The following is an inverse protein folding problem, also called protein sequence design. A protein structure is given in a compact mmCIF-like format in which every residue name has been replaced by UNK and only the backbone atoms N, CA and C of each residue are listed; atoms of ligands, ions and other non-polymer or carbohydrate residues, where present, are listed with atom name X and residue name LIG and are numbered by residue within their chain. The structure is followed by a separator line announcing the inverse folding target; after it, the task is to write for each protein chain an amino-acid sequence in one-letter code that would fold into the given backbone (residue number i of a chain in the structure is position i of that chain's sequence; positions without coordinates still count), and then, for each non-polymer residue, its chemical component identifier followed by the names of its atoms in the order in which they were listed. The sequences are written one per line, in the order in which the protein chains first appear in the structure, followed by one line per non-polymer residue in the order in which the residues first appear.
data_IF_573405920935
#
_entry.id   IF_573405920935
#
_cell.length_a   1.000
_cell.length_b   1.000
_cell.length_c   1.000
_cell.angle_alpha   90.00
_cell.angle_beta   90.00
_cell.angle_gamma   90.00
#
_symmetry.space_group_name_H-M   'P 1'
#
loop_
_entity.id
_entity.type
_entity.pdbx_description
1 polymer ?
#
# COMPACT_ATOMS: atom_id res chain seq x y z
N UNK A 1 -29.26 13.53 -3.97
CA UNK A 1 -27.82 12.66 -4.40
C UNK A 1 -26.93 12.36 -3.24
N UNK A 2 -26.99 12.45 -2.03
CA UNK A 2 -26.35 12.06 -1.08
C UNK A 2 -25.48 10.49 -0.67
N UNK A 3 -26.80 9.76 -0.82
CA UNK A 3 -26.36 8.67 -0.67
C UNK A 3 -25.26 8.27 -1.39
N UNK A 4 -24.84 8.34 -2.74
CA UNK A 4 -23.35 7.88 -3.25
C UNK A 4 -22.30 8.46 -3.23
N UNK A 5 -21.89 9.40 -2.56
CA UNK A 5 -21.25 10.34 -2.15
C UNK A 5 -20.82 10.09 -0.97
N UNK A 6 -21.36 9.56 0.16
CA UNK A 6 -21.12 9.14 1.59
C UNK A 6 -20.82 7.75 1.50
N UNK A 7 -21.05 7.05 0.70
CA UNK A 7 -20.93 5.40 0.07
C UNK A 7 -19.12 5.23 -0.09
N UNK A 8 -19.01 5.92 -0.98
CA UNK A 8 -17.70 5.73 -1.94
C UNK A 8 -16.44 6.64 -0.83
N UNK A 9 -17.21 7.61 0.24
CA UNK A 9 -15.94 7.91 0.80
C UNK A 9 -15.75 6.89 1.92
N UNK A 10 -17.10 6.46 2.01
CA UNK A 10 -17.13 5.35 3.71
C UNK A 10 -16.19 3.86 3.04
N UNK A 11 -16.21 4.09 2.10
CA UNK A 11 -15.20 2.56 0.82
C UNK A 11 -13.82 2.92 0.96
N UNK A 12 -13.77 4.12 0.11
CA UNK A 12 -12.03 4.14 0.45
C UNK A 12 -11.45 4.12 1.72
N UNK A 13 -12.01 4.91 2.67
CA UNK A 13 -11.51 4.76 4.16
C UNK A 13 -11.36 3.47 4.73
N UNK A 14 -12.21 2.12 4.70
CA UNK A 14 -12.35 1.10 4.72
C UNK A 14 -11.21 -0.14 4.33
N UNK A 15 -11.22 0.71 2.62
CA UNK A 15 -10.13 0.03 2.08
C UNK A 15 -8.53 0.24 2.75
N UNK A 16 -8.69 1.34 3.05
CA UNK A 16 -7.11 1.85 3.43
C UNK A 16 -7.05 1.21 5.11
N UNK A 17 -7.96 1.29 5.64
CA UNK A 17 -7.80 0.54 6.73
C UNK A 17 -7.15 -0.85 6.92
N UNK A 18 -8.16 -2.08 5.91
CA UNK A 18 -7.75 -2.83 5.85
C UNK A 18 -6.29 -3.25 5.09
N UNK A 19 -6.03 -1.97 4.13
CA UNK A 19 -4.57 -2.14 3.69
C UNK A 19 -3.73 -1.85 4.69
N UNK A 20 -4.38 -1.04 5.62
CA UNK A 20 -2.84 -0.91 6.81
C UNK A 20 -2.70 -1.98 7.77
N UNK A 21 -3.97 -3.10 7.92
CA UNK A 21 -3.96 -4.01 8.87
C UNK A 21 -3.00 -4.88 7.92
N UNK A 22 -3.25 -5.26 6.66
CA UNK A 22 -2.31 -6.08 6.22
C UNK A 22 -0.95 -6.17 5.91
N UNK A 23 -0.96 -4.55 5.70
CA UNK A 23 1.13 -4.33 5.98
C UNK A 23 1.64 -4.25 7.31
N UNK A 24 0.68 -4.07 8.41
CA UNK A 24 1.11 -4.63 9.54
C UNK A 24 1.15 -6.03 9.81
N UNK A 25 0.56 -6.77 9.92
CA UNK A 25 0.12 -8.37 9.50
C UNK A 25 1.36 -9.00 8.65
N UNK A 26 1.85 -8.13 7.47
CA UNK A 26 2.85 -9.15 7.01
C UNK A 26 4.05 -8.66 7.43
N UNK A 27 4.44 -7.43 7.73
CA UNK A 27 5.85 -6.91 8.33
C UNK A 27 5.87 -7.75 9.82
N UNK A 28 5.27 -8.28 10.26
CA UNK A 28 5.16 -9.12 11.74
C UNK A 28 5.75 -9.76 11.27
N UNK A 29 4.63 -10.80 10.22
CA UNK A 29 5.69 -12.68 9.86
C UNK A 29 6.56 -12.39 8.86
N UNK A 30 7.28 -11.36 8.31
CA UNK A 30 8.42 -11.29 7.50
C UNK A 30 9.54 -10.73 9.16
N UNK A 31 9.23 -9.99 9.40
CA UNK A 31 9.86 -10.01 10.99
C UNK A 31 10.32 -11.43 11.62
N UNK A 32 9.18 -12.09 12.11
CA UNK A 32 9.26 -13.34 12.80
C UNK A 32 10.09 -14.02 12.00
N UNK A 33 9.56 -14.42 10.73
CA UNK A 33 10.53 -15.27 9.47
C UNK A 33 12.14 -15.28 9.33
N UNK A 34 12.32 -13.60 9.14
CA UNK A 34 13.83 -13.50 9.27
C UNK A 34 14.58 -13.81 10.61
N UNK A 35 14.20 -13.12 12.12
CA UNK A 35 14.80 -13.71 12.90
C UNK A 35 14.51 -15.38 13.29
N UNK A 36 13.71 -15.98 12.28
CA UNK A 36 13.75 -17.72 12.63
C UNK A 36 14.96 -18.04 11.46
N UNK A 37 14.94 -17.47 10.49
CA UNK A 37 16.07 -17.82 9.47
C UNK A 37 17.58 -17.30 9.98
N UNK A 38 17.17 -16.08 11.04
CA UNK A 38 19.17 -16.06 11.77
C UNK A 38 19.30 -16.71 12.80
N UNK A 39 18.06 -17.60 13.18
CA UNK A 39 18.33 -17.89 15.00
C UNK A 39 18.32 -19.89 14.19
N UNK A 40 18.14 -19.90 13.04
CA UNK A 40 18.47 -21.54 12.52
C UNK A 40 19.82 -22.24 13.47
N UNK A 41 20.47 -21.56 13.68
CA UNK A 41 21.33 -22.00 14.93
C UNK A 41 20.52 -23.56 15.76
N UNK A 42 19.10 -22.89 16.05
CA UNK A 42 18.55 -23.89 17.02
C UNK A 42 17.60 -24.70 16.55
N UNK A 43 16.83 -24.98 15.38
CA UNK A 43 16.14 -26.62 14.87
C UNK A 43 14.94 -26.47 15.39
N UNK A 44 14.14 -25.35 15.37
CA UNK A 44 12.90 -25.57 15.57
C UNK A 44 12.29 -24.12 15.38
N UNK A 45 12.13 -23.31 14.27
CA UNK A 45 10.58 -22.43 13.80
C UNK A 45 10.12 -22.58 12.64
N UNK A 46 8.80 -23.62 12.98
CA UNK A 46 8.26 -23.76 11.58
C UNK A 46 6.90 -22.81 11.45
N UNK A 47 7.92 -21.52 11.19
CA UNK A 47 7.02 -20.25 10.53
C UNK A 47 6.16 -21.23 9.30
N UNK A 48 5.00 -20.41 9.05
CA UNK A 48 4.45 -21.12 7.99
C UNK A 48 4.69 -20.18 6.88
N UNK A 49 5.63 -20.03 5.58
CA UNK A 49 6.31 -19.54 4.44
C UNK A 49 4.80 -19.01 3.92
N UNK A 50 4.38 -20.60 3.46
CA UNK A 50 3.31 -21.03 2.57
C UNK A 50 2.84 -19.48 2.64
N UNK A 51 2.23 -18.94 3.83
CA UNK A 51 1.29 -17.76 3.74
C UNK A 51 1.33 -16.58 3.67
N UNK A 52 2.61 -16.46 3.48
CA UNK A 52 3.72 -15.12 2.85
C UNK A 52 3.01 -14.90 0.98
N UNK A 53 3.30 -15.30 0.37
CA UNK A 53 2.74 -15.61 -1.03
C UNK A 53 1.33 -14.96 -1.46
N UNK A 54 0.16 -16.00 -0.25
CA UNK A 54 -1.05 -15.38 -0.40
C UNK A 54 -1.17 -14.07 0.40
N UNK A 55 -1.04 -13.55 1.51
CA UNK A 55 -1.23 -12.52 2.10
C UNK A 55 -0.33 -11.08 1.01
N UNK A 56 0.79 -11.47 0.61
CA UNK A 56 1.54 -10.14 -0.91
C UNK A 56 0.51 -10.36 -1.69
N UNK A 57 -0.32 -11.48 -2.48
CA UNK A 57 -1.44 -10.88 -3.45
C UNK A 57 -2.40 -10.70 -2.75
N UNK A 58 -3.02 -11.05 -1.83
CA UNK A 58 -4.27 -10.37 -1.10
C UNK A 58 -3.90 -8.66 -0.46
N UNK A 59 -3.03 -8.42 -0.55
CA UNK A 59 -2.23 -7.19 -0.35
C UNK A 59 -2.43 -6.02 -1.78
N UNK A 60 -1.75 -6.78 -2.72
CA UNK A 60 -1.97 -6.34 -4.14
C UNK A 60 -3.18 -6.07 -4.53
N UNK A 61 -4.29 -6.77 -4.58
CA UNK A 61 -5.69 -6.85 -4.60
C UNK A 61 -6.54 -5.53 -4.43
N UNK A 62 -5.39 -5.36 -2.67
CA UNK A 62 -6.65 -4.58 -1.98
C UNK A 62 -5.92 -2.84 -2.58
N UNK A 63 -4.79 -3.22 -3.08
CA UNK A 63 -4.04 -1.55 -3.33
C UNK A 63 -4.07 -1.60 -4.70
N UNK A 64 -4.77 -2.82 -5.57
CA UNK A 64 -5.24 -1.96 -6.70
C UNK A 64 -6.84 -1.32 -7.17
N UNK A 65 -7.39 -1.87 -5.68
CA UNK A 65 -8.81 -1.49 -5.68
C UNK A 65 -8.74 -0.04 -5.12
N UNK A 66 -8.00 -0.23 -4.29
CA UNK A 66 -7.37 1.38 -3.48
C UNK A 66 -7.07 2.28 -4.57
N UNK A 67 -6.64 2.39 -4.94
CA UNK A 67 -5.76 3.19 -6.35
C UNK A 67 -6.90 3.75 -7.21
N UNK A 68 -8.09 2.22 -7.88
CA UNK A 68 -9.05 2.49 -8.42
C UNK A 68 -9.74 3.48 -7.59
N UNK A 69 -10.19 3.41 -6.62
CA UNK A 69 -10.89 4.31 -5.85
C UNK A 69 -10.39 5.64 -5.99
N UNK A 70 -9.08 5.71 -5.69
CA UNK A 70 -8.49 7.14 -5.69
C UNK A 70 -8.71 7.61 -6.83
N UNK A 71 -8.87 7.21 -8.19
CA UNK A 71 -8.81 7.52 -9.54
C UNK A 71 -10.53 7.94 -9.81
N UNK A 72 -11.58 7.05 -9.13
CA UNK A 72 -12.62 7.87 -9.48
C UNK A 72 -13.29 7.38 -8.42
N UNK A 73 -13.19 8.15 -7.30
CA UNK A 73 -14.17 8.58 -5.81
C UNK A 73 -14.27 9.92 -6.73
N UNK A 74 -14.17 10.82 -7.49
CA UNK A 74 -14.55 11.99 -8.54
C UNK A 74 -14.00 13.39 -7.45
N UNK A 75 -14.09 12.75 -6.00
CA UNK A 75 -14.29 14.05 -4.93
C UNK A 75 -12.63 14.93 -5.17
N UNK A 76 -11.64 14.16 -5.50
CA UNK A 76 -10.64 14.94 -5.93
C UNK A 76 -10.56 15.67 -7.12
N UNK A 77 -10.73 14.62 -8.46
CA UNK A 77 -11.05 15.66 -9.47
C UNK A 77 -12.03 16.75 -9.45
N UNK A 78 -13.39 16.59 -8.95
CA UNK A 78 -14.19 17.21 -8.84
C UNK A 78 -13.52 19.59 -8.13
N UNK A 79 -12.61 19.01 -7.00
CA UNK A 79 -12.11 19.80 -6.11
C UNK A 79 -10.85 20.58 -6.45
N UNK A 80 -10.36 19.93 -7.75
CA UNK A 80 -9.20 20.48 -8.64
C UNK A 80 -9.88 20.81 -9.99
N UNK A 81 -10.85 20.74 -10.38
CA UNK A 81 -11.48 21.85 -11.79
C UNK A 81 -11.43 22.95 -11.04
N UNK A 82 -11.50 23.84 -9.93
CA UNK A 82 -11.34 24.84 -9.42
C UNK A 82 -9.79 25.31 -9.16
N UNK A 83 -9.08 24.67 -9.04
CA UNK A 83 -7.27 24.19 -8.89
C UNK A 83 -6.52 23.79 -9.90
N UNK A 84 -6.29 23.99 -11.66
CA UNK A 84 -5.68 23.73 -11.71
C UNK A 84 -4.18 23.42 -11.97
N UNK A 85 -3.82 24.44 -10.64
CA UNK A 85 -2.20 24.03 -10.33
C UNK A 85 -2.04 22.59 -8.94
N UNK A 86 -2.92 22.28 -8.35
CA UNK A 86 -2.82 20.99 -7.92
C UNK A 86 -2.91 19.62 -9.04
N UNK A 87 -3.57 19.98 -9.77
CA UNK A 87 -3.48 19.11 -10.69
C UNK A 87 -2.43 17.98 -11.21
N UNK A 88 -1.58 18.51 -11.78
CA UNK A 88 0.00 18.33 -11.91
C UNK A 88 0.82 17.43 -10.61
N UNK A 89 0.10 17.77 -9.46
CA UNK A 89 0.44 17.04 -8.32
C UNK A 89 -0.69 15.62 -8.37
N UNK A 90 -1.53 15.80 -8.53
CA UNK A 90 -2.60 14.47 -8.51
C UNK A 90 -2.14 13.72 -9.56
N UNK A 91 -2.04 14.50 -10.60
CA UNK A 91 -1.49 13.12 -11.76
C UNK A 91 0.24 12.50 -11.23
N UNK A 92 1.05 13.13 -10.55
CA UNK A 92 2.16 12.17 -10.02
C UNK A 92 1.73 11.22 -9.05
N UNK A 93 0.60 11.42 -8.27
CA UNK A 93 0.54 10.52 -7.24
C UNK A 93 -0.22 9.44 -7.96
N UNK A 94 -0.86 9.55 -9.29
CA UNK A 94 -1.54 8.44 -9.91
C UNK A 94 -0.21 7.57 -10.79
N UNK A 95 0.65 8.26 -11.01
CA UNK A 95 2.28 7.72 -12.03
C UNK A 95 2.68 6.72 -10.85
N UNK A 96 2.43 7.40 -9.35
CA UNK A 96 3.55 6.28 -8.15
C UNK A 96 2.48 5.12 -8.22
N UNK A 97 1.30 5.35 -8.44
CA UNK A 97 0.17 3.53 -8.37
C UNK A 97 1.14 2.65 -9.06
N UNK A 98 1.86 2.17 -10.43
CA UNK A 98 2.06 0.97 -11.08
C UNK A 98 3.18 0.96 -10.47
N UNK A 99 4.51 1.82 -9.58
CA UNK A 99 5.65 1.88 -9.11
C UNK A 99 5.28 1.36 -7.92
N UNK A 100 4.37 1.45 -7.02
CA UNK A 100 4.16 0.78 -6.25
C UNK A 100 3.74 -0.77 -6.14
N UNK A 101 2.71 -0.97 -6.99
CA UNK A 101 2.29 -2.08 -7.37
C UNK A 101 3.58 -2.98 -7.65
N UNK A 102 4.06 -2.46 -8.24
CA UNK A 102 5.48 -3.13 -9.14
C UNK A 102 6.34 -3.30 -7.58
N UNK A 103 7.06 -2.77 -6.96
CA UNK A 103 7.46 -3.55 -5.99
C UNK A 103 6.91 -4.29 -4.84
N UNK A 104 5.53 -4.34 -5.03
CA UNK A 104 4.83 -5.32 -4.23
C UNK A 104 4.73 -6.87 -4.62
N UNK A 105 5.17 -6.57 -6.59
CA UNK A 105 5.01 -7.55 -6.99
C UNK A 105 6.72 -8.30 -7.11
N UNK A 106 7.36 -7.75 -7.14
CA UNK A 106 8.84 -8.01 -6.78
C UNK A 106 9.20 -8.47 -4.88
N UNK A 107 8.57 -7.94 -4.15
CA UNK A 107 8.26 -9.49 -2.70
C UNK A 107 7.60 -10.12 -2.84
N UNK A 108 6.23 -10.63 -3.52
CA UNK A 108 5.69 -11.31 -4.38
C UNK A 108 6.69 -12.59 -5.02
N UNK A 109 7.32 -12.22 -6.03
CA UNK A 109 8.39 -12.95 -6.85
C UNK A 109 9.22 -13.65 -5.97
N UNK A 110 9.99 -12.76 -4.94
CA UNK A 110 11.08 -13.22 -4.03
C UNK A 110 10.23 -14.16 -2.90
N UNK A 111 9.21 -14.13 -2.77
CA UNK A 111 8.65 -15.27 -1.05
C UNK A 111 7.96 -16.22 -2.23
N UNK A 112 7.77 -16.09 -3.42
CA UNK A 112 7.49 -17.63 -4.78
C UNK A 112 9.11 -18.37 -4.87
N UNK A 113 9.92 -17.80 -4.80
CA UNK A 113 11.57 -18.50 -5.31
C UNK A 113 11.10 -19.76 -4.65
N UNK A 114 11.46 -20.64 -5.09
CA UNK A 114 12.12 -22.57 -4.86
C UNK A 114 13.61 -22.46 -4.31
N UNK A 115 14.26 -21.04 -4.97
CA UNK A 115 15.73 -21.44 -4.33
C UNK A 115 16.05 -19.87 -3.55
N UNK A 116 16.27 -20.26 -2.91
CA UNK A 116 16.67 -19.21 -1.38
C UNK A 116 18.00 -19.24 -0.77
N UNK A 117 19.01 -18.28 -1.15
CA UNK A 117 19.64 -18.14 -0.33
C UNK A 117 19.77 -17.97 1.14
N UNK A 118 20.56 -18.00 2.67
CA UNK A 118 21.01 -17.86 3.46
C UNK A 118 20.27 -16.74 4.14
N UNK A 119 19.73 -15.32 3.50
CA UNK A 119 19.62 -14.20 3.58
C UNK A 119 18.04 -13.72 2.61
N UNK A 120 17.97 -14.52 2.54
CA UNK A 120 16.53 -14.66 1.49
C UNK A 120 15.11 -13.45 2.44
N UNK A 121 14.75 -13.67 3.97
CA UNK A 121 14.00 -13.91 4.21
C UNK A 121 14.21 -11.69 5.12
N UNK A 122 15.05 -11.56 5.26
CA UNK A 122 15.96 -10.11 5.58
C UNK A 122 16.35 -9.38 4.11
N UNK A 123 15.95 -10.24 2.75
CA UNK A 123 15.84 -9.40 1.45
C UNK A 123 14.67 -9.10 1.57
N UNK A 124 13.74 -10.17 1.75
CA UNK A 124 12.37 -9.92 1.52
C UNK A 124 11.58 -8.50 2.34
N UNK A 125 12.10 -8.55 3.87
CA UNK A 125 11.40 -7.90 4.79
C UNK A 125 12.47 -6.29 4.49
N UNK A 126 13.47 -6.38 3.99
CA UNK A 126 14.20 -4.98 3.87
C UNK A 126 13.52 -4.40 2.55
N UNK A 127 13.01 -5.20 1.46
CA UNK A 127 12.16 -5.06 0.06
C UNK A 127 11.00 -4.88 0.83
N UNK A 128 9.96 -4.86 1.69
CA UNK A 128 8.66 -4.74 2.34
C UNK A 128 8.96 -3.34 3.04
N UNK A 129 9.70 -3.42 3.77
CA UNK A 129 9.79 -2.19 4.58
C UNK A 129 9.65 -0.95 3.34
N UNK A 130 10.78 -1.38 2.44
CA UNK A 130 10.72 0.03 1.49
C UNK A 130 9.72 0.47 1.09
N UNK A 131 8.91 -0.33 0.47
CA UNK A 131 7.42 -0.72 -0.01
C UNK A 131 6.38 0.20 0.92
N UNK A 132 6.30 -0.14 2.32
CA UNK A 132 6.15 0.40 3.44
C UNK A 132 6.08 1.82 3.64
N UNK A 133 7.46 2.38 3.28
CA UNK A 133 7.52 3.96 3.51
C UNK A 133 7.28 4.38 2.17
N UNK A 134 7.16 3.99 1.24
CA UNK A 134 6.99 4.24 -0.19
C UNK A 134 5.19 4.29 0.16
N UNK A 135 4.53 3.58 0.40
CA UNK A 135 3.25 3.81 0.41
C UNK A 135 2.96 4.85 1.12
N UNK A 136 3.33 4.83 2.71
CA UNK A 136 3.08 5.88 3.65
C UNK A 136 3.36 6.76 3.38
N UNK A 137 4.68 7.28 2.66
CA UNK A 137 4.83 8.77 1.85
C UNK A 137 3.70 9.40 0.68
N UNK A 138 3.12 8.16 -0.02
CA UNK A 138 2.34 8.58 -1.26
C UNK A 138 0.99 8.70 -0.77
N UNK A 139 0.26 8.27 0.73
CA UNK A 139 -0.71 8.32 0.95
C UNK A 139 -0.87 9.78 1.98
N UNK A 140 0.24 9.94 2.79
CA UNK A 140 0.37 11.31 3.33
C UNK A 140 0.56 12.40 2.10
N UNK A 141 0.94 12.23 0.81
CA UNK A 141 1.00 13.39 0.01
C UNK A 141 -0.93 13.52 -0.37
N UNK A 142 -1.30 12.65 -1.19
CA UNK A 142 -2.90 12.27 -1.21
C UNK A 142 -4.07 12.83 0.21
N UNK A 143 -3.58 12.91 1.38
CA UNK A 143 -4.19 13.67 2.11
C UNK A 143 -3.81 14.92 2.42
N UNK A 144 -2.53 15.15 2.32
CA UNK A 144 -2.31 16.84 2.04
C UNK A 144 -2.75 17.44 0.70
N UNK A 145 -2.87 17.03 -0.48
CA UNK A 145 -3.58 17.23 -1.66
C UNK A 145 -4.98 17.61 -1.47
N UNK A 146 -6.10 16.54 -1.02
CA UNK A 146 -7.19 16.23 -0.22
C UNK A 146 -7.57 17.89 0.52
N UNK A 147 -7.03 18.20 2.04
CA UNK A 147 -6.84 18.87 2.63
C UNK A 147 -6.51 20.03 2.19
N UNK A 148 -6.20 20.28 1.16
CA UNK A 148 -4.99 21.89 0.77
C UNK A 148 -6.59 22.49 -0.37
N UNK A 149 -6.93 21.17 -1.23
CA UNK A 149 -8.29 21.35 -1.89
C UNK A 149 -8.83 21.68 -1.55
N UNK A 150 -9.40 21.40 -0.46
CA UNK A 150 -10.51 21.40 0.43
C UNK A 150 -10.62 22.37 1.45
N UNK A 151 -9.78 23.02 2.10
CA UNK A 151 -9.10 24.79 2.51
C UNK A 151 -9.63 25.39 1.20
N UNK A 152 -9.49 25.83 0.17
CA UNK A 152 -9.64 26.54 -0.90
C UNK A 152 -10.66 26.59 -1.21
N UNK A 153 -11.39 25.42 -1.76
CA UNK A 153 -12.95 25.33 -1.75
C UNK A 153 -13.89 25.99 -0.23
N UNK A 154 -13.11 25.78 0.82
CA UNK A 154 -14.34 26.56 2.26
C UNK A 154 -13.87 28.41 1.85
N UNK A 155 -13.07 29.20 1.16
CA UNK A 155 -12.57 30.37 1.49
C UNK A 155 -13.24 31.28 -0.26
N UNK A 156 -14.01 30.31 -1.10
CA UNK A 156 -14.88 30.83 -1.65
C UNK A 156 -16.27 30.74 -1.92
#
# INVERSE_FOLDING_TARGET
MVSTVTTRRGDLRSQRDQVHRLLNQLAELLEDLADADADSSWGWSAVPTDAVPDRVSDLSSRLQTLFFLEENDGTLEELLEEQPELRDELEGLRDEHPQLLSQLEEVGELTGSSVRPVSTWDDVESRFHRFQLALSRHQRRHDDLGQRAALVAMHE
#
